data_IF_655880596530
#
_entry.id   IF_655880596530
#
_cell.length_a   1.000
_cell.length_b   1.000
_cell.length_c   1.000
_cell.angle_alpha   90.00
_cell.angle_beta   90.00
_cell.angle_gamma   90.00
#
_symmetry.space_group_name_H-M   'P 1'
#
loop_
_entity.id
_entity.type
_entity.pdbx_description
1 polymer ?
#
# COMPACT_ATOMS: atom_id res chain seq x y z
N UNK A 1 -4.44 -4.07 16.49
CA UNK A 1 -5.90 -4.91 16.39
C UNK A 1 -5.29 -5.79 15.34
N UNK A 2 -6.26 -6.92 15.39
CA UNK A 2 -5.72 -8.38 14.37
C UNK A 2 -6.98 -7.90 13.23
N UNK A 3 -7.88 -7.53 13.53
CA UNK A 3 -8.51 -7.05 12.19
C UNK A 3 -8.27 -5.64 11.22
N UNK A 4 -7.70 -5.05 11.66
CA UNK A 4 -7.08 -4.13 10.88
C UNK A 4 -5.98 -4.28 9.88
N UNK A 5 -6.06 -3.96 8.49
CA UNK A 5 -4.90 -3.61 7.74
C UNK A 5 -3.38 -3.32 8.22
N UNK A 6 -3.11 -2.32 9.21
CA UNK A 6 -1.86 -2.75 9.56
C UNK A 6 -1.70 -3.96 10.01
N UNK A 7 -2.19 -4.76 10.61
CA UNK A 7 -2.13 -5.66 11.66
C UNK A 7 -0.36 -6.74 10.91
N UNK A 8 0.37 -6.58 11.13
CA UNK A 8 1.37 -8.00 10.99
C UNK A 8 1.50 -9.01 11.43
N UNK A 9 0.67 -10.53 11.60
CA UNK A 9 1.41 -11.19 12.53
C UNK A 9 2.42 -11.66 12.11
N UNK A 10 2.79 -12.37 13.71
CA UNK A 10 4.24 -13.13 13.62
C UNK A 10 4.89 -13.84 12.40
N UNK A 11 3.96 -14.80 12.18
CA UNK A 11 4.21 -15.66 10.67
C UNK A 11 3.14 -15.37 10.09
N UNK A 12 3.43 -15.32 8.89
CA UNK A 12 2.31 -15.18 7.72
C UNK A 12 2.03 -16.73 7.51
N UNK A 13 0.88 -17.03 7.60
CA UNK A 13 0.38 -18.54 7.16
C UNK A 13 0.09 -18.78 5.07
N UNK A 14 0.24 -19.91 5.17
CA UNK A 14 -0.36 -20.09 3.65
C UNK A 14 0.90 -19.39 2.55
N UNK A 15 2.16 -19.84 2.93
CA UNK A 15 2.64 -18.80 1.89
C UNK A 15 4.08 -19.03 2.29
N UNK A 16 4.23 -20.32 2.21
CA UNK A 16 5.59 -21.00 3.14
C UNK A 16 6.36 -20.96 1.51
N UNK A 17 6.05 -21.72 0.56
CA UNK A 17 6.69 -21.71 -0.86
C UNK A 17 7.07 -19.77 -1.39
N UNK A 18 6.30 -19.41 -1.34
CA UNK A 18 6.61 -17.57 -1.10
C UNK A 18 8.00 -17.15 -0.23
N UNK A 19 8.09 -17.73 0.78
CA UNK A 19 8.56 -17.30 1.82
C UNK A 19 10.36 -18.05 1.43
N UNK A 20 9.99 -19.42 1.29
CA UNK A 20 10.86 -19.87 1.06
C UNK A 20 12.06 -19.65 -0.23
N UNK A 21 11.37 -19.21 -1.37
CA UNK A 21 11.78 -18.37 -2.71
C UNK A 21 12.65 -17.49 -2.14
N UNK A 22 11.99 -16.45 -1.63
CA UNK A 22 12.09 -14.75 -1.08
C UNK A 22 13.70 -15.52 -0.14
N UNK A 23 13.74 -16.29 1.02
CA UNK A 23 14.95 -16.56 1.80
C UNK A 23 16.03 -17.04 0.74
N UNK A 24 15.67 -18.26 -0.26
CA UNK A 24 16.69 -19.00 -0.79
C UNK A 24 17.40 -17.70 -2.25
N UNK A 25 16.48 -16.76 -2.22
CA UNK A 25 17.46 -15.31 -3.05
C UNK A 25 18.19 -14.80 -2.00
N UNK A 26 17.60 -14.30 -1.07
CA UNK A 26 18.98 -13.36 -0.08
C UNK A 26 19.72 -14.34 0.93
N UNK A 27 19.63 -15.58 0.13
CA UNK A 27 20.29 -16.09 1.41
C UNK A 27 22.00 -16.11 1.27
N UNK A 28 22.54 -15.76 -0.14
CA UNK A 28 23.28 -15.59 -1.00
C UNK A 28 24.19 -14.75 0.25
N UNK A 29 23.64 -13.32 0.81
CA UNK A 29 24.13 -12.34 1.71
C UNK A 29 24.30 -12.88 2.73
N UNK A 30 23.69 -13.56 3.27
CA UNK A 30 24.33 -13.79 4.66
C UNK A 30 25.86 -14.52 4.70
N UNK A 31 26.30 -14.90 3.48
CA UNK A 31 27.60 -15.54 3.28
C UNK A 31 29.02 -14.32 2.69
N UNK A 32 27.86 -13.35 2.73
CA UNK A 32 28.72 -12.31 1.71
C UNK A 32 29.00 -12.09 0.65
N UNK A 33 28.09 -12.60 -0.42
CA UNK A 33 27.90 -12.94 -1.44
C UNK A 33 26.89 -12.07 -1.72
N UNK A 34 26.61 -11.74 -3.08
CA UNK A 34 25.45 -10.78 -3.66
C UNK A 34 24.64 -11.76 -4.17
N UNK A 35 23.16 -11.37 -3.28
CA UNK A 35 21.64 -11.53 -3.56
C UNK A 35 21.28 -11.47 -4.85
N UNK A 36 20.23 -12.02 -5.03
CA UNK A 36 19.26 -11.96 -5.90
C UNK A 36 18.30 -10.85 -5.54
N UNK A 37 18.40 -9.73 -6.68
CA UNK A 37 16.98 -8.39 -6.26
C UNK A 37 15.88 -9.62 -6.53
N UNK A 38 14.64 -9.29 -5.98
CA UNK A 38 13.48 -10.01 -6.04
C UNK A 38 11.88 -9.00 -6.43
N UNK A 39 11.86 -9.41 -7.85
CA UNK A 39 10.51 -8.83 -7.83
C UNK A 39 8.72 -9.90 -7.75
N UNK A 40 8.46 -9.09 -6.60
CA UNK A 40 6.75 -9.90 -5.84
C UNK A 40 6.25 -9.22 -6.52
N UNK A 41 5.24 -10.11 -7.48
CA UNK A 41 3.47 -9.69 -8.13
C UNK A 41 2.41 -10.39 -8.26
N UNK A 42 1.52 -9.71 -8.18
CA UNK A 42 0.23 -10.26 -8.00
C UNK A 42 -0.92 -9.23 -7.53
N UNK A 43 -2.18 -9.79 -7.70
CA UNK A 43 -3.32 -8.97 -7.59
C UNK A 43 -3.38 -8.39 -5.89
N UNK A 44 -4.00 -7.69 -5.39
CA UNK A 44 -4.02 -7.20 -3.97
C UNK A 44 -4.60 -8.08 -3.22
N UNK A 45 -4.41 -7.99 -1.92
CA UNK A 45 -4.67 -8.39 -0.90
C UNK A 45 -4.19 -9.69 -0.94
N UNK A 46 -3.08 -10.14 -1.54
CA UNK A 46 -2.43 -11.87 -2.06
C UNK A 46 -1.20 -11.94 -0.65
N UNK A 47 -1.06 -10.74 0.09
CA UNK A 47 -0.02 -10.93 1.36
C UNK A 47 1.60 -10.01 0.79
N UNK A 48 1.41 -10.27 -0.18
CA UNK A 48 2.80 -9.57 -0.80
C UNK A 48 3.62 -8.53 0.14
N UNK A 49 3.05 -7.32 0.24
CA UNK A 49 3.87 -6.31 1.64
C UNK A 49 3.70 -7.13 3.01
N UNK A 50 2.88 -7.91 3.52
CA UNK A 50 2.95 -8.77 5.01
C UNK A 50 4.28 -9.79 4.70
N UNK A 51 4.34 -10.54 3.86
CA UNK A 51 5.01 -11.59 3.49
C UNK A 51 6.95 -10.85 3.45
N UNK A 52 6.76 -9.89 2.47
CA UNK A 52 8.30 -8.91 2.67
C UNK A 52 8.37 -8.42 3.79
N UNK A 53 7.79 -7.68 4.36
CA UNK A 53 8.58 -7.90 5.91
C UNK A 53 8.61 -8.35 7.15
N UNK A 54 7.88 -9.76 6.82
CA UNK A 54 8.54 -10.91 7.60
C UNK A 54 9.70 -11.29 7.22
N UNK A 55 9.99 -11.57 6.10
CA UNK A 55 11.17 -12.03 5.49
C UNK A 55 12.22 -11.10 6.15
N UNK A 56 12.29 -10.32 5.44
CA UNK A 56 13.09 -8.82 5.86
C UNK A 56 13.35 -8.83 7.51
N UNK A 57 12.11 -9.07 8.18
CA UNK A 57 12.59 -8.66 9.60
C UNK A 57 13.42 -9.93 9.92
N UNK A 58 13.10 -11.23 9.33
CA UNK A 58 14.00 -12.65 9.91
C UNK A 58 15.28 -12.32 9.28
N UNK A 59 15.23 -12.30 7.70
CA UNK A 59 16.73 -11.95 6.99
C UNK A 59 17.79 -10.63 8.34
N UNK A 60 17.36 -9.64 8.71
CA UNK A 60 17.75 -8.73 9.18
C UNK A 60 18.21 -9.55 10.86
N UNK A 61 17.26 -10.27 11.37
CA UNK A 61 17.79 -11.01 12.58
C UNK A 61 19.20 -12.11 12.45
N UNK A 62 19.73 -12.51 11.23
CA UNK A 62 20.34 -13.16 11.15
C UNK A 62 21.45 -12.47 10.04
N UNK A 63 21.57 -11.06 9.60
CA UNK A 63 22.32 -10.53 8.82
C UNK A 63 22.85 -8.70 9.41
N UNK A 64 23.94 -8.49 8.89
CA UNK A 64 24.40 -6.86 9.47
C UNK A 64 23.46 -5.87 8.07
N UNK A 65 22.12 -6.75 7.63
CA UNK A 65 21.18 -5.47 6.78
C UNK A 65 20.75 -4.71 7.84
N UNK A 66 20.54 -3.77 7.09
CA UNK A 66 19.24 -2.65 7.55
C UNK A 66 18.36 -2.92 6.74
N UNK A 67 16.74 -3.09 7.03
CA UNK A 67 15.39 -3.02 6.43
C UNK A 67 14.81 -1.81 6.44
N UNK A 68 15.14 -1.18 4.93
CA UNK A 68 14.10 0.00 5.13
C UNK A 68 13.06 -0.36 3.92
N UNK A 69 11.65 -0.28 4.33
CA UNK A 69 10.13 -0.25 3.53
C UNK A 69 9.86 1.16 3.39
N UNK A 70 9.71 1.27 2.20
CA UNK A 70 9.49 2.81 1.21
C UNK A 70 8.17 2.29 0.43
N UNK A 71 6.60 2.80 0.90
CA UNK A 71 5.71 3.00 -0.47
C UNK A 71 5.97 3.63 -1.50
N UNK A 72 6.31 3.34 -2.35
CA UNK A 72 6.58 4.64 -4.02
C UNK A 72 4.86 5.28 -4.11
N UNK A 73 4.17 5.01 -3.76
CA UNK A 73 3.20 6.37 -4.08
C UNK A 73 2.95 6.84 -3.10
N UNK A 74 3.74 6.66 -2.17
CA UNK A 74 3.79 8.34 -1.11
C UNK A 74 4.81 8.95 -1.07
N UNK A 75 6.12 8.74 -2.46
CA UNK A 75 7.47 9.50 -2.42
C UNK A 75 6.68 10.14 -4.07
N UNK A 76 6.71 11.18 -4.64
CA UNK A 76 6.33 12.02 -5.78
C UNK A 76 7.61 12.06 -6.38
N UNK A 77 8.28 12.85 -6.23
CA UNK A 77 10.00 12.97 -6.79
C UNK A 77 11.01 11.69 -6.09
N UNK A 78 11.99 12.09 -6.80
CA UNK A 78 13.00 10.67 -6.39
C UNK A 78 14.07 11.54 -4.92
N UNK A 79 14.50 12.47 -5.14
CA UNK A 79 14.35 13.23 -3.74
C UNK A 79 13.47 13.18 -2.34
N UNK A 80 12.00 13.57 -2.54
CA UNK A 80 11.64 12.42 -1.56
C UNK A 80 11.48 11.17 -1.41
N UNK A 81 12.18 10.37 -2.08
CA UNK A 81 12.22 8.82 -2.39
C UNK A 81 13.67 8.85 -0.79
N UNK A 82 14.32 9.53 -1.59
CA UNK A 82 15.93 9.26 -1.16
C UNK A 82 15.81 9.89 0.26
N UNK A 83 14.94 11.30 0.33
CA UNK A 83 14.89 11.84 1.78
C UNK A 83 14.43 10.87 2.92
N UNK A 84 13.15 9.71 2.48
CA UNK A 84 12.43 8.97 3.03
C UNK A 84 13.58 7.92 3.18
N UNK A 85 14.32 7.01 2.33
CA UNK A 85 15.32 6.14 2.83
C UNK A 85 16.56 6.76 3.80
N UNK A 86 16.48 7.58 3.72
CA UNK A 86 17.93 8.77 4.73
C UNK A 86 17.25 8.75 5.72
N UNK A 87 16.06 8.93 6.47
CA UNK A 87 15.16 8.90 7.40
C UNK A 87 14.76 7.69 8.15
N UNK A 88 14.56 6.33 7.61
CA UNK A 88 14.40 5.15 7.76
C UNK A 88 15.74 5.19 7.90
N UNK A 89 16.96 5.43 7.51
CA UNK A 89 18.46 5.21 8.42
C UNK A 89 18.40 5.45 9.67
N UNK A 90 17.66 6.60 9.85
CA UNK A 90 18.39 7.35 10.78
C UNK A 90 19.41 8.25 11.05
N UNK A 91 19.51 8.49 9.63
CA UNK A 91 21.04 9.64 9.08
C UNK A 91 20.62 10.44 9.52
N UNK A 92 22.26 11.55 9.86
CA UNK A 92 22.08 13.12 10.21
C UNK A 92 21.89 13.87 8.61
N UNK A 93 21.60 13.36 7.62
CA UNK A 93 22.08 13.63 6.41
C UNK A 93 20.95 14.62 6.48
N UNK A 94 21.38 15.94 5.58
CA UNK A 94 20.79 17.24 5.20
C UNK A 94 20.10 16.70 3.58
N UNK A 95 19.00 16.89 3.10
CA UNK A 95 18.05 16.30 2.20
C UNK A 95 17.38 16.98 1.72
N UNK A 96 17.54 18.67 2.23
CA UNK A 96 16.67 19.70 1.60
C UNK A 96 17.50 20.75 0.87
N UNK A 97 16.62 20.90 -0.04
CA UNK A 97 17.81 21.97 -1.29
C UNK A 97 19.45 21.29 -1.63
N UNK A 98 19.55 20.17 -1.31
CA UNK A 98 20.84 19.20 -1.90
C UNK A 98 20.73 18.56 -2.48
N UNK A 99 21.50 18.17 -3.29
CA UNK A 99 21.03 17.24 -4.92
C UNK A 99 21.12 15.73 -4.51
N UNK A 100 20.10 15.26 -5.36
CA UNK A 100 19.90 13.24 -5.05
C UNK A 100 21.51 13.05 -4.93
N UNK A 101 22.17 12.78 -5.56
CA UNK A 101 23.29 12.75 -5.84
C UNK A 101 24.53 12.80 -4.43
N UNK A 102 24.20 14.29 -4.18
CA UNK A 102 25.41 14.37 -3.08
C UNK A 102 24.80 13.28 -1.79
N UNK A 103 23.58 13.00 -1.65
CA UNK A 103 22.73 12.95 -0.52
C UNK A 103 22.98 11.40 -0.41
N UNK A 104 22.31 10.80 -1.68
CA UNK A 104 23.60 9.15 -2.03
C UNK A 104 24.68 9.33 -1.65
N UNK A 105 25.89 9.93 -1.72
CA UNK A 105 27.21 9.27 -1.88
C UNK A 105 26.89 9.52 -0.14
N UNK A 106 26.66 10.49 0.20
CA UNK A 106 27.07 10.52 2.27
C UNK A 106 26.22 9.64 2.23
N UNK A 107 25.12 9.29 2.49
CA UNK A 107 24.70 7.87 2.86
C UNK A 107 24.89 6.79 2.41
N UNK A 108 25.76 6.46 1.32
CA UNK A 108 26.60 5.30 1.09
C UNK A 108 28.11 5.11 1.79
N UNK A 109 28.21 6.43 2.10
CA UNK A 109 29.64 6.82 3.07
C UNK A 109 29.22 6.18 4.61
N UNK A 110 28.16 6.64 4.61
CA UNK A 110 28.12 6.39 6.56
C UNK A 110 27.81 4.80 5.95
N UNK A 111 27.18 4.46 5.59
CA UNK A 111 26.47 2.77 5.22
C UNK A 111 28.03 2.37 5.42
N UNK A 112 29.05 2.45 4.51
CA UNK A 112 30.35 1.57 4.04
C UNK A 112 31.20 1.96 5.51
N UNK A 113 31.35 2.79 5.71
CA UNK A 113 32.22 2.97 7.04
C UNK A 113 31.57 2.59 8.58
N UNK A 114 30.01 2.05 8.39
CA UNK A 114 29.65 1.29 9.53
C UNK A 114 29.52 -0.32 9.21
N UNK A 115 30.26 -0.39 8.35
CA UNK A 115 29.74 -2.05 7.36
C UNK A 115 28.73 -2.37 7.18
N UNK A 116 27.63 -1.84 6.64
CA UNK A 116 26.32 -2.01 7.08
C UNK A 116 26.03 -2.79 5.71
N UNK A 117 25.13 -3.16 5.15
CA UNK A 117 24.15 -3.41 4.23
C UNK A 117 22.58 -3.10 3.96
N UNK A 118 22.06 -3.13 3.25
CA UNK A 118 20.65 -2.77 3.26
C UNK A 118 20.29 -3.34 2.36
N UNK A 119 18.92 -3.81 2.48
CA UNK A 119 17.59 -4.10 2.30
C UNK A 119 16.57 -3.73 1.97
N UNK A 120 16.31 -2.88 0.94
CA UNK A 120 15.67 -1.77 0.40
C UNK A 120 14.18 -2.32 -0.33
N UNK A 121 13.33 -2.27 0.57
CA UNK A 121 11.85 -2.95 -0.14
C UNK A 121 11.11 -1.91 -1.05
N UNK A 122 11.00 -1.44 -2.16
CA UNK A 122 9.99 -0.67 -2.50
C UNK A 122 8.71 -1.51 -2.45
N UNK A 123 7.56 -1.19 -2.40
CA UNK A 123 6.40 -1.45 -2.24
C UNK A 123 5.61 -0.44 -3.19
N UNK A 124 4.98 -1.18 -4.15
CA UNK A 124 4.23 -0.41 -5.19
C UNK A 124 5.18 0.36 -6.34
N UNK A 125 6.28 -0.38 -6.60
CA UNK A 125 7.24 0.24 -7.07
C UNK A 125 6.64 0.35 -8.73
N UNK A 126 6.26 -0.17 -9.04
CA UNK A 126 5.35 0.36 -10.53
C UNK A 126 5.11 1.67 -10.84
N UNK A 127 5.00 2.94 -9.26
CA UNK A 127 4.87 3.63 -9.19
C UNK A 127 6.52 4.58 -9.72
N UNK A 128 7.34 4.09 -9.43
CA UNK A 128 8.65 4.98 -9.95
C UNK A 128 8.62 4.28 -11.36
N UNK A 129 8.22 3.64 -11.86
CA UNK A 129 8.35 3.59 -13.45
C UNK A 129 7.30 4.34 -14.37
N UNK A 130 6.07 4.17 -13.56
CA UNK A 130 4.99 5.59 -14.28
C UNK A 130 5.18 6.82 -13.59
N UNK A 131 6.41 6.98 -12.94
CA UNK A 131 6.96 8.63 -12.79
C UNK A 131 8.18 9.00 -13.60
N UNK A 132 9.43 8.04 -14.07
CA UNK A 132 10.33 8.12 -14.85
C UNK A 132 11.03 8.24 -13.84
N UNK A 133 11.00 7.32 -12.57
CA UNK A 133 11.76 7.12 -11.17
C UNK A 133 12.76 6.07 -11.29
N UNK A 134 12.97 5.32 -12.26
CA UNK A 134 13.24 4.20 -12.15
C UNK A 134 14.99 3.98 -12.40
N UNK A 135 15.62 4.93 -12.64
CA UNK A 135 16.88 5.38 -12.64
C UNK A 135 17.39 5.11 -11.17
N UNK A 136 16.50 4.87 -10.36
CA UNK A 136 16.99 4.72 -8.85
C UNK A 136 16.94 3.50 -8.95
N UNK A 137 16.44 2.43 -9.59
CA UNK A 137 16.78 0.96 -9.11
C UNK A 137 18.00 0.69 -9.78
N UNK A 138 18.65 1.42 -11.22
CA UNK A 138 19.97 0.95 -11.33
C UNK A 138 20.85 1.32 -10.13
N UNK A 139 20.60 2.76 -9.59
CA UNK A 139 21.64 3.26 -8.87
C UNK A 139 21.76 2.15 -7.82
N UNK A 140 20.86 2.14 -7.00
CA UNK A 140 20.68 0.94 -5.94
C UNK A 140 21.56 -0.21 -6.19
N UNK A 141 20.61 -1.35 -7.80
CA UNK A 141 21.38 -2.03 -8.16
C UNK A 141 23.06 -2.38 -8.14
N UNK A 142 23.71 -1.23 -8.31
CA UNK A 142 24.86 -0.98 -8.58
C UNK A 142 25.82 -0.51 -7.86
N UNK A 143 24.95 -0.44 -6.36
CA UNK A 143 25.71 0.39 -5.05
C UNK A 143 27.11 -0.50 -5.01
N UNK A 144 27.03 -2.01 -5.00
CA UNK A 144 28.20 -2.41 -4.44
C UNK A 144 29.48 -2.28 -5.61
N UNK A 145 29.16 -2.41 -6.73
CA UNK A 145 30.28 -2.36 -7.38
C UNK A 145 30.51 -0.41 -7.61
N UNK A 146 29.78 0.47 -7.51
CA UNK A 146 30.17 1.82 -7.10
C UNK A 146 30.33 2.74 -6.27
N UNK A 147 29.97 1.87 -5.22
CA UNK A 147 30.44 2.40 -3.92
C UNK A 147 30.76 1.80 -2.91
N UNK A 148 30.66 0.20 -2.89
CA UNK A 148 31.23 -0.77 -2.13
C UNK A 148 30.04 -1.00 -0.59
N UNK A 149 28.68 -0.98 -0.58
CA UNK A 149 27.92 -1.49 -0.04
C UNK A 149 26.90 -1.60 -1.18
N UNK A 150 26.82 -2.93 -0.37
CA UNK A 150 25.69 -3.78 -1.17
C UNK A 150 24.65 -3.75 -0.79
N UNK A 151 23.23 -3.57 -1.60
CA UNK A 151 21.59 -3.46 -1.68
C UNK A 151 21.22 -4.47 -2.07
N UNK A 152 20.28 -4.99 -1.58
CA UNK A 152 19.31 -6.24 -1.90
C UNK A 152 18.15 -5.46 -2.26
N UNK A 153 17.64 -5.39 -3.41
CA UNK A 153 16.25 -4.60 -3.43
C UNK A 153 15.24 -5.84 -3.31
N UNK A 154 13.74 -5.77 -2.77
CA UNK A 154 12.65 -6.41 -2.99
C UNK A 154 11.60 -5.40 -3.46
N UNK A 155 11.46 -5.35 -4.80
CA UNK A 155 9.81 -4.96 -5.44
C UNK A 155 9.07 -5.17 -5.50
N UNK A 156 7.44 -4.62 -4.88
CA UNK A 156 6.37 -5.12 -5.08
C UNK A 156 5.74 -4.23 -5.62
N UNK A 157 4.72 -4.92 -6.91
CA UNK A 157 4.22 -4.61 -7.18
C UNK A 157 2.86 -4.83 -7.82
N UNK A 158 1.43 -4.51 -8.17
CA UNK A 158 0.41 -5.66 -8.95
C UNK A 158 0.03 -5.13 -10.55
N UNK A 159 1.48 -4.88 -10.72
CA UNK A 159 1.22 -4.72 -12.01
C UNK A 159 2.62 -5.31 -12.44
N UNK A 160 2.93 -6.79 -12.83
CA UNK A 160 4.04 -7.20 -13.36
C UNK A 160 4.51 -6.51 -15.20
N UNK A 161 3.83 -6.25 -15.88
CA UNK A 161 3.37 -6.30 -17.05
C UNK A 161 4.67 -4.22 -16.84
N UNK A 162 4.44 -3.41 -16.20
CA UNK A 162 5.13 -2.07 -16.53
C UNK A 162 6.82 -2.67 -16.18
N UNK A 163 7.17 -3.62 -15.29
CA UNK A 163 8.77 -3.66 -15.71
C UNK A 163 8.86 -4.32 -17.01
N UNK A 164 8.19 -4.57 -18.08
CA UNK A 164 8.45 -5.04 -19.24
C UNK A 164 9.17 -3.97 -20.04
N UNK A 165 8.52 -2.35 -19.74
CA UNK A 165 9.09 -1.22 -20.10
C UNK A 165 10.33 -0.40 -19.65
N UNK A 166 10.88 -1.01 -18.52
CA UNK A 166 12.01 -0.80 -18.04
C UNK A 166 13.06 -0.64 -19.27
N UNK A 167 13.84 0.21 -19.46
CA UNK A 167 15.45 0.60 -20.08
C UNK A 167 16.14 -1.31 -20.07
N UNK A 168 16.62 -1.03 -21.04
CA UNK A 168 17.09 -2.68 -20.92
C UNK A 168 18.91 -3.16 -20.53
N UNK A 169 19.18 -1.81 -20.10
CA UNK A 169 20.26 -2.06 -18.55
C UNK A 169 19.92 -2.24 -17.77
N UNK A 170 18.23 -1.44 -17.10
CA UNK A 170 18.13 -1.33 -15.93
C UNK A 170 17.58 -2.71 -15.45
N UNK A 171 16.98 -3.54 -16.59
CA UNK A 171 16.77 -5.04 -16.70
C UNK A 171 17.77 -6.12 -16.34
N UNK A 172 18.83 -5.42 -16.79
CA UNK A 172 19.98 -6.37 -17.13
C UNK A 172 20.39 -6.48 -15.65
N UNK A 173 20.61 -4.97 -15.21
CA UNK A 173 21.01 -5.33 -14.03
C UNK A 173 20.42 -5.96 -12.64
N UNK A 174 19.15 -5.23 -12.74
CA UNK A 174 17.96 -5.59 -11.81
C UNK A 174 17.79 -7.24 -11.72
N UNK A 175 17.96 -8.13 -13.04
CA UNK A 175 17.84 -9.86 -13.52
C UNK A 175 17.36 -10.08 -11.77
N UNK A 176 16.11 -9.72 -11.90
CA UNK A 176 15.14 -10.24 -10.19
C UNK A 176 14.66 -11.86 -10.42
N UNK A 177 14.82 -12.14 -9.19
CA UNK A 177 13.91 -13.45 -8.61
C UNK A 177 12.25 -13.01 -9.28
N UNK A 178 11.47 -13.54 -10.04
CA UNK A 178 10.18 -13.03 -10.11
C UNK A 178 9.28 -14.46 -9.03
N UNK A 179 8.61 -14.00 -8.25
CA UNK A 179 7.85 -14.53 -7.23
C UNK A 179 6.13 -14.40 -7.58
N UNK A 180 5.62 -15.29 -7.86
CA UNK A 180 3.85 -14.82 -8.05
C UNK A 180 3.13 -15.18 -6.81
N UNK A 181 2.25 -13.85 -6.29
CA UNK A 181 1.68 -14.28 -5.54
C UNK A 181 0.16 -14.76 -5.70
N UNK A 182 -0.24 -15.97 -6.26
CA UNK A 182 -1.54 -16.56 -6.49
C UNK A 182 -2.30 -15.51 -5.74
N UNK A 183 -3.92 -15.63 -5.96
CA UNK A 183 -4.97 -15.31 -5.11
C UNK A 183 -5.37 -16.47 -4.44
N UNK A 184 -5.76 -15.83 -3.04
CA UNK A 184 -6.49 -17.09 -1.75
C UNK A 184 -7.19 -17.47 -2.51
N UNK A 185 -7.33 -19.24 -2.26
CA UNK A 185 -8.87 -19.92 -2.47
C UNK A 185 -9.64 -19.51 -1.23
N UNK A 186 -11.02 -19.90 -1.34
CA UNK A 186 -12.15 -19.87 -0.26
C UNK A 186 -11.56 -20.65 0.88
N UNK A 187 -10.84 -21.62 0.87
CA UNK A 187 -10.55 -22.54 1.85
C UNK A 187 -9.30 -21.63 3.20
N UNK A 188 -8.60 -21.28 1.74
CA UNK A 188 -7.20 -20.49 2.70
C UNK A 188 -7.70 -19.11 3.15
N UNK A 189 -8.12 -18.33 2.74
CA UNK A 189 -9.43 -17.13 3.45
C UNK A 189 -10.06 -17.80 4.68
N UNK A 190 -10.33 -18.84 4.76
CA UNK A 190 -11.26 -19.30 6.10
C UNK A 190 -10.30 -19.59 6.77
N UNK A 191 -9.33 -20.12 6.69
CA UNK A 191 -7.89 -20.58 7.70
C UNK A 191 -6.92 -19.30 8.15
N UNK A 192 -6.95 -18.05 7.13
CA UNK A 192 -6.81 -16.90 7.57
C UNK A 192 -8.19 -16.06 8.78
N UNK A 193 -9.04 -16.29 7.98
CA UNK A 193 -9.86 -15.63 9.09
C UNK A 193 -9.86 -16.62 10.02
N UNK A 194 -9.89 -17.78 10.21
CA UNK A 194 -10.17 -18.12 11.61
C UNK A 194 -8.93 -17.79 12.84
N UNK A 195 -7.83 -17.93 12.09
CA UNK A 195 -6.66 -17.69 13.41
C UNK A 195 -6.55 -15.62 13.29
N UNK A 196 -7.52 -14.97 12.72
CA UNK A 196 -7.21 -13.65 13.22
C UNK A 196 -8.91 -13.49 13.86
N UNK A 197 -9.61 -14.33 13.50
CA UNK A 197 -11.01 -14.50 14.70
C UNK A 197 -9.93 -14.53 16.09
N UNK A 198 -9.61 -16.01 15.95
CA UNK A 198 -9.13 -16.34 17.49
C UNK A 198 -8.43 -14.81 18.40
N UNK A 199 -7.63 -14.22 17.72
CA UNK A 199 -6.80 -13.16 18.31
C UNK A 199 -7.70 -11.63 18.33
N UNK A 200 -8.66 -11.94 17.84
CA UNK A 200 -9.58 -10.53 17.90
C UNK A 200 -10.43 -10.60 18.57
N UNK A 201 -11.41 -11.87 19.20
CA UNK A 201 -12.63 -11.93 19.61
C UNK A 201 -12.13 -13.14 20.77
N UNK A 202 -13.63 -13.00 21.28
CA UNK A 202 -13.51 -13.78 22.98
C UNK A 202 -13.88 -15.54 22.50
N UNK A 203 -13.02 -16.55 22.56
CA UNK A 203 -13.28 -17.65 22.37
C UNK A 203 -14.56 -18.23 21.69
N UNK A 204 -15.04 -18.59 21.13
CA UNK A 204 -16.33 -18.87 20.56
C UNK A 204 -17.50 -17.47 20.21
N UNK A 205 -16.93 -16.32 20.57
CA UNK A 205 -17.29 -15.43 19.80
C UNK A 205 -17.58 -15.32 18.59
N UNK A 206 -17.28 -16.02 17.46
CA UNK A 206 -17.44 -15.62 16.07
C UNK A 206 -17.58 -17.20 15.73
N UNK A 207 -18.70 -17.09 14.96
CA UNK A 207 -19.22 -18.82 14.47
C UNK A 207 -18.33 -19.04 13.22
N UNK A 208 -18.19 -20.49 12.92
CA UNK A 208 -17.35 -21.13 11.74
C UNK A 208 -18.41 -20.28 10.32
N UNK A 209 -19.61 -20.33 10.52
CA UNK A 209 -20.39 -20.31 9.48
C UNK A 209 -20.22 -18.47 9.02
N UNK A 210 -20.05 -17.68 9.79
CA UNK A 210 -19.55 -16.47 9.67
C UNK A 210 -18.37 -16.13 8.81
N UNK A 211 -16.84 -16.97 9.62
CA UNK A 211 -15.97 -17.18 8.78
C UNK A 211 -16.35 -17.56 7.09
N UNK A 212 -17.02 -18.75 7.44
CA UNK A 212 -16.92 -18.93 5.95
C UNK A 212 -17.82 -18.41 4.91
N UNK A 213 -18.73 -17.24 5.27
CA UNK A 213 -19.27 -16.32 4.30
C UNK A 213 -18.46 -15.29 4.38
N UNK A 214 -17.40 -14.79 5.04
CA UNK A 214 -16.72 -13.69 5.05
C UNK A 214 -15.65 -14.13 3.92
N UNK A 215 -14.84 -15.35 4.39
CA UNK A 215 -13.87 -15.94 2.98
C UNK A 215 -14.38 -15.87 1.45
N UNK A 216 -15.84 -16.70 1.54
CA UNK A 216 -16.57 -16.70 0.38
C UNK A 216 -16.45 -15.03 -0.03
N UNK A 217 -16.99 -14.07 0.02
CA UNK A 217 -16.91 -12.71 -0.21
C UNK A 217 -15.16 -12.11 -0.51
N UNK A 218 -14.53 -12.46 0.00
CA UNK A 218 -13.13 -12.26 0.02
C UNK A 218 -12.50 -12.94 -1.26
N UNK A 219 -12.91 -14.21 -1.73
CA UNK A 219 -12.74 -15.04 -2.69
C UNK A 219 -13.24 -14.61 -3.92
N UNK A 220 -14.45 -13.89 -3.66
CA UNK A 220 -15.68 -13.43 -4.85
C UNK A 220 -14.49 -12.16 -5.45
N UNK A 221 -14.18 -11.08 -4.46
CA UNK A 221 -12.99 -10.16 -4.64
C UNK A 221 -11.78 -10.51 -5.31
N UNK A 222 -11.62 -11.79 -6.39
CA UNK A 222 -10.51 -12.09 -6.38
C UNK A 222 -9.74 -12.62 -5.18
N UNK A 223 -9.87 -13.08 -4.36
CA UNK A 223 -8.90 -13.56 -3.27
C UNK A 223 -7.91 -12.93 -2.89
N UNK A 224 -9.06 -11.67 -2.25
CA UNK A 224 -8.55 -10.47 -2.33
C UNK A 224 -9.02 -10.56 0.18
N UNK A 225 -7.84 -11.04 0.69
CA UNK A 225 -7.76 -11.30 2.41
C UNK A 225 -7.88 -10.14 2.89
N UNK A 226 -7.77 -8.75 2.31
CA UNK A 226 -8.06 -7.44 3.03
C UNK A 226 -9.73 -7.55 3.36
N UNK A 227 -10.23 -7.74 1.99
CA UNK A 227 -11.75 -7.42 1.72
C UNK A 227 -12.50 -8.59 2.89
N UNK A 228 -11.49 -10.31 2.75
CA UNK A 228 -12.35 -10.87 3.97
C UNK A 228 -12.44 -10.44 5.02
N UNK A 229 -11.37 -9.99 5.91
CA UNK A 229 -11.20 -9.59 6.95
C UNK A 229 -11.77 -7.91 7.25
N UNK A 230 -12.07 -7.40 6.59
CA UNK A 230 -12.78 -6.57 6.70
C UNK A 230 -13.97 -6.68 6.53
N UNK A 231 -14.82 -7.95 5.72
CA UNK A 231 -15.89 -8.13 6.42
C UNK A 231 -16.20 -8.75 7.73
N UNK A 232 -15.78 -9.52 8.01
CA UNK A 232 -15.43 -9.95 9.55
C UNK A 232 -15.39 -8.64 10.73
N UNK A 233 -14.17 -8.05 10.35
CA UNK A 233 -14.42 -6.71 11.07
C UNK A 233 -16.18 -6.46 11.14
N UNK A 234 -16.33 -5.57 10.15
CA UNK A 234 -17.82 -4.96 10.27
C UNK A 234 -18.61 -5.76 11.31
N UNK A 235 -18.89 -7.37 10.73
CA UNK A 235 -19.34 -8.14 11.45
C UNK A 235 -19.21 -8.36 12.93
N UNK A 236 -18.32 -7.78 13.07
CA UNK A 236 -17.90 -7.41 14.86
C UNK A 236 -18.51 -6.63 15.45
N UNK A 237 -18.64 -5.58 14.59
CA UNK A 237 -18.99 -4.49 15.35
C UNK A 237 -20.18 -4.07 14.89
N UNK A 238 -20.83 -4.62 14.20
CA UNK A 238 -22.40 -4.82 13.69
C UNK A 238 -23.23 -5.44 15.55
N UNK A 239 -22.05 -7.21 15.47
CA UNK A 239 -22.86 -7.46 17.03
C UNK A 239 -22.60 -6.76 17.98
N UNK A 240 -21.46 -5.84 17.98
CA UNK A 240 -21.37 -4.72 19.11
C UNK A 240 -22.51 -3.76 19.01
N UNK A 241 -22.47 -3.58 17.92
CA UNK A 241 -23.97 -2.47 17.78
C UNK A 241 -25.05 -2.93 18.44
N UNK A 242 -25.50 -4.54 17.62
CA UNK A 242 -26.54 -5.05 18.50
C UNK A 242 -26.42 -5.59 19.95
N UNK A 243 -25.85 -5.45 20.53
CA UNK A 243 -25.67 -5.87 21.93
C UNK A 243 -25.07 -7.26 22.25
N UNK A 244 -24.93 -8.09 21.25
CA UNK A 244 -24.72 -9.57 20.83
C UNK A 244 -23.61 -10.40 21.33
N UNK A 245 -23.88 -11.50 22.38
CA UNK A 245 -22.76 -11.94 23.10
C UNK A 245 -21.80 -12.34 21.75
N UNK A 246 -22.31 -12.95 21.21
CA UNK A 246 -21.63 -13.79 19.64
C UNK A 246 -21.98 -13.10 18.07
N UNK A 247 -21.27 -12.99 17.18
CA UNK A 247 -21.01 -12.54 16.13
C UNK A 247 -21.83 -13.64 14.89
N UNK A 248 -22.54 -13.34 14.55
CA UNK A 248 -23.87 -14.24 13.71
C UNK A 248 -24.38 -13.27 12.64
N UNK A 249 -24.67 -14.57 11.13
CA UNK A 249 -24.70 -14.42 10.17
C UNK A 249 -25.60 -12.91 9.81
N UNK A 250 -26.18 -12.84 10.93
CA UNK A 250 -27.06 -11.49 10.23
C UNK A 250 -26.33 -10.30 10.76
N UNK A 251 -25.15 -10.50 11.42
CA UNK A 251 -23.98 -9.37 11.50
C UNK A 251 -23.31 -8.99 10.12
N UNK A 252 -23.88 -10.01 9.57
CA UNK A 252 -22.81 -9.32 7.96
C UNK A 252 -23.66 -8.79 7.58
N UNK A 253 -23.15 -7.57 7.18
CA UNK A 253 -23.82 -6.28 6.37
C UNK A 253 -23.70 -6.90 5.06
N UNK A 254 -24.94 -6.29 4.51
CA UNK A 254 -24.74 -6.88 2.73
C UNK A 254 -23.77 -5.35 2.37
N UNK A 255 -23.45 -6.21 0.66
CA UNK A 255 -23.01 -4.39 0.04
C UNK A 255 -23.65 -3.96 -0.23
N UNK A 256 -25.05 -3.85 -0.04
CA UNK A 256 -25.79 -2.68 0.06
C UNK A 256 -25.79 -1.79 1.20
N UNK A 257 -25.63 -2.15 2.31
CA UNK A 257 -25.75 -1.69 3.71
C UNK A 257 -24.34 -0.49 3.71
N UNK A 258 -23.11 -0.95 3.23
CA UNK A 258 -22.02 0.00 2.81
C UNK A 258 -22.68 0.88 2.06
N UNK A 259 -23.74 1.38 1.30
CA UNK A 259 -24.46 1.54 0.82
C UNK A 259 -25.62 2.80 2.02
N UNK A 260 -25.89 2.06 2.96
CA UNK A 260 -26.53 2.86 3.76
C UNK A 260 -25.71 3.78 5.09
N UNK A 261 -24.61 2.84 5.30
CA UNK A 261 -23.85 3.92 5.86
C UNK A 261 -23.25 5.22 5.40
N UNK A 262 -23.08 4.67 3.97
CA UNK A 262 -22.38 6.26 2.87
C UNK A 262 -23.48 7.42 2.89
N UNK A 263 -25.13 6.69 2.82
CA UNK A 263 -26.11 7.49 2.86
C UNK A 263 -26.16 8.10 4.62
N UNK A 264 -25.62 7.33 5.51
CA UNK A 264 -25.81 7.88 6.64
C UNK A 264 -24.69 9.07 6.79
N UNK A 265 -23.27 8.90 6.42
CA UNK A 265 -22.40 9.85 5.76
C UNK A 265 -22.78 10.93 5.59
N UNK A 266 -23.33 10.44 3.96
CA UNK A 266 -24.25 11.97 3.28
C UNK A 266 -25.11 12.45 3.80
N UNK A 267 -25.81 12.07 5.17
CA UNK A 267 -27.06 12.25 5.82
C UNK A 267 -26.15 13.30 7.01
N UNK A 268 -25.46 13.28 6.95
CA UNK A 268 -24.49 14.20 8.42
C UNK A 268 -23.18 15.33 7.83
N UNK A 269 -23.65 15.39 6.46
CA UNK A 269 -22.48 16.46 5.68
C UNK A 269 -23.04 17.60 5.81
N UNK A 270 -22.76 18.89 6.39
CA UNK A 270 -23.02 20.19 6.68
C UNK A 270 -23.49 20.72 4.83
N UNK A 271 -24.35 21.53 5.63
CA UNK A 271 -25.07 22.39 4.33
C UNK A 271 -24.29 23.08 3.14
N UNK A 272 -22.66 23.20 3.45
CA UNK A 272 -21.92 23.66 2.33
C UNK A 272 -21.42 22.46 1.61
N UNK A 273 -20.98 21.01 2.46
CA UNK A 273 -20.81 20.28 1.73
C UNK A 273 -21.36 19.16 0.24
N UNK A 274 -22.84 19.58 1.40
CA UNK A 274 -23.89 18.99 0.71
C UNK A 274 -24.54 20.21 -0.52
N UNK A 275 -24.22 21.49 -0.73
CA UNK A 275 -23.93 21.97 -2.05
C UNK A 275 -22.53 22.05 -2.32
N UNK A 276 -21.43 21.46 -2.00
CA UNK A 276 -20.76 21.36 -3.13
C UNK A 276 -20.67 19.86 -3.82
N UNK A 277 -21.45 18.95 -3.36
CA UNK A 277 -21.68 17.49 -3.61
C UNK A 277 -22.96 17.71 -4.59
N UNK A 278 -23.89 18.46 -4.63
CA UNK A 278 -24.35 18.90 -5.78
C UNK A 278 -24.00 19.76 -7.09
N UNK A 279 -23.00 20.19 -7.18
CA UNK A 279 -22.66 21.07 -7.88
C UNK A 279 -21.41 19.93 -8.65
N UNK A 280 -21.20 19.21 -8.05
CA UNK A 280 -20.08 17.79 -8.79
C UNK A 280 -20.88 16.69 -9.67
N UNK A 281 -20.92 16.47 -10.90
CA UNK A 281 -21.63 15.51 -11.85
C UNK A 281 -20.90 14.15 -10.86
N UNK A 282 -21.52 13.15 -11.66
CA UNK A 282 -21.26 11.69 -11.61
C UNK A 282 -20.52 11.21 -12.75
N UNK A 283 -20.72 12.00 -13.77
CA UNK A 283 -20.63 11.55 -15.22
C UNK A 283 -19.04 11.99 -15.84
N UNK A 284 -19.39 13.86 -15.43
CA UNK A 284 -18.36 14.74 -15.90
C UNK A 284 -17.19 15.33 -14.83
N UNK A 285 -16.08 15.80 -15.38
CA UNK A 285 -15.14 15.82 -14.37
C UNK A 285 -15.43 17.61 -14.48
N UNK A 286 -15.60 18.14 -13.10
CA UNK A 286 -16.20 19.64 -12.97
C UNK A 286 -14.47 20.24 -12.49
N UNK A 287 -14.33 21.01 -13.42
CA UNK A 287 -13.03 22.30 -12.74
C UNK A 287 -13.71 22.63 -11.16
N UNK A 288 -12.66 22.82 -10.29
CA UNK A 288 -12.77 23.62 -9.13
C UNK A 288 -12.71 24.98 -8.98
N UNK A 289 -12.32 25.80 -10.45
CA UNK A 289 -12.65 27.21 -10.18
C UNK A 289 -14.17 27.13 -10.68
N UNK A 290 -14.47 26.54 -11.48
CA UNK A 290 -16.35 26.88 -11.47
C UNK A 290 -17.30 26.78 -10.28
N UNK A 291 -16.58 25.74 -9.17
CA UNK A 291 -17.27 25.54 -8.23
C UNK A 291 -17.55 26.78 -6.97
N UNK A 292 -15.74 27.59 -7.30
CA UNK A 292 -15.62 28.78 -6.67
C UNK A 292 -16.30 29.42 -7.00
N UNK A 293 -16.63 29.78 -8.35
CA UNK A 293 -17.60 31.12 -8.84
C UNK A 293 -19.05 30.55 -8.40
N UNK A 294 -19.47 29.25 -8.11
CA UNK A 294 -20.77 28.84 -8.40
C UNK A 294 -21.28 28.97 -6.48
N UNK A 295 -20.57 29.03 -5.67
CA UNK A 295 -20.37 29.16 -3.78
C UNK A 295 -20.51 30.19 -3.68
N UNK A 296 -21.11 31.59 -4.48
CA UNK A 296 -20.99 32.76 -4.00
C UNK A 296 -20.47 32.88 -2.23
N UNK A 297 -21.37 32.13 -1.22
CA UNK A 297 -21.48 32.02 0.25
C UNK A 297 -20.47 31.57 0.72
N UNK A 298 -19.44 31.30 0.30
CA UNK A 298 -18.00 30.30 0.95
C UNK A 298 -16.41 31.57 0.35
N UNK A 299 -16.02 31.68 1.44
CA UNK A 299 -14.67 32.12 0.89
C UNK A 299 -13.90 30.85 -0.13
N UNK A 300 -12.85 30.94 -0.55
CA UNK A 300 -11.95 29.67 -1.80
C UNK A 300 -11.58 29.13 -1.02
N UNK A 301 -10.89 30.07 0.41
CA UNK A 301 -10.23 28.82 1.34
C UNK A 301 -11.53 27.75 1.72
N UNK A 302 -12.64 28.22 2.23
CA UNK A 302 -13.45 27.13 3.36
C UNK A 302 -13.66 26.42 1.34
N UNK A 303 -14.16 26.64 0.60
CA UNK A 303 -14.34 25.66 -0.62
C UNK A 303 -13.46 24.70 -0.64
N UNK A 304 -11.99 24.85 -0.76
CA UNK A 304 -11.14 24.04 -0.56
C UNK A 304 -10.70 23.38 0.54
N UNK A 305 -11.30 23.54 1.76
CA UNK A 305 -11.76 22.78 2.75
C UNK A 305 -12.47 21.83 3.12
N UNK A 306 -13.71 22.61 2.90
CA UNK A 306 -15.00 21.25 2.60
C UNK A 306 -14.59 20.39 1.35
N UNK A 307 -13.73 20.56 -0.05
CA UNK A 307 -13.42 19.49 -0.83
C UNK A 307 -12.32 18.71 -0.21
N UNK A 308 -11.68 19.28 0.33
CA UNK A 308 -10.77 18.15 1.13
C UNK A 308 -11.07 17.25 2.22
N UNK A 309 -12.04 17.58 2.95
CA UNK A 309 -13.26 16.73 3.69
C UNK A 309 -13.67 15.87 2.65
N UNK A 310 -14.79 16.18 1.78
CA UNK A 310 -15.30 15.36 1.15
C UNK A 310 -14.80 14.27 0.57
N UNK A 311 -13.23 14.88 0.07
CA UNK A 311 -12.00 13.79 -0.58
C UNK A 311 -11.95 12.86 0.57
N UNK A 312 -11.17 13.17 1.88
CA UNK A 312 -10.98 12.57 2.89
C UNK A 312 -12.48 11.15 3.06
N UNK A 313 -13.71 11.53 3.20
CA UNK A 313 -15.05 10.56 3.07
C UNK A 313 -14.62 10.20 1.90
N UNK A 314 -14.37 10.06 1.09
CA UNK A 314 -14.05 9.25 -0.31
C UNK A 314 -15.20 9.18 -0.99
N UNK A 315 -16.15 10.46 -1.10
CA UNK A 315 -17.30 10.71 -2.06
C UNK A 315 -16.68 11.29 -2.85
N UNK A 316 -15.69 12.04 -3.43
CA UNK A 316 -15.24 12.71 -4.86
C UNK A 316 -13.88 11.92 -4.88
N UNK A 317 -13.41 11.88 -6.44
CA UNK A 317 -12.14 12.03 -7.07
C UNK A 317 -11.69 13.29 -7.49
N UNK A 318 -10.93 13.13 -7.40
CA UNK A 318 -9.74 14.38 -8.02
C UNK A 318 -8.41 13.92 -9.17
N UNK A 319 -8.03 14.57 -10.22
CA UNK A 319 -7.36 14.86 -10.63
C UNK A 319 -6.57 16.23 -11.37
N UNK A 320 -5.00 16.13 -11.24
CA UNK A 320 -4.47 17.21 -11.75
C UNK A 320 -4.57 17.16 -13.61
N UNK A 321 -4.64 18.06 -14.00
CA UNK A 321 -4.97 18.68 -15.44
C UNK A 321 -4.19 19.87 -15.94
N UNK A 322 -3.02 19.33 -16.61
CA UNK A 322 -2.38 20.53 -16.92
C UNK A 322 -2.27 21.39 -17.84
N UNK A 323 -2.67 22.54 -18.10
CA UNK A 323 -3.53 23.55 -18.77
C UNK A 323 -2.22 24.20 -19.27
N UNK A 324 -1.54 24.21 -19.96
CA UNK A 324 -0.39 25.27 -20.91
C UNK A 324 0.72 25.28 -19.77
N UNK A 325 0.88 26.27 -19.11
CA UNK A 325 1.67 26.66 -18.50
C UNK A 325 1.49 26.45 -17.04
N UNK A 326 0.30 26.30 -16.77
CA UNK A 326 -0.22 26.05 -15.22
C UNK A 326 -1.30 24.85 -15.32
N UNK A 327 -1.54 24.67 -13.95
CA UNK A 327 -2.54 23.37 -13.44
C UNK A 327 -3.98 23.32 -12.61
N UNK A 328 -5.21 23.21 -13.60
CA UNK A 328 -6.24 22.79 -12.88
C UNK A 328 -6.37 21.77 -12.04
N UNK A 329 -7.26 21.81 -11.21
CA UNK A 329 -7.60 20.77 -10.42
C UNK A 329 -9.18 20.23 -10.67
N UNK A 330 -9.51 19.33 -11.33
CA UNK A 330 -11.06 18.64 -11.63
C UNK A 330 -11.19 17.33 -10.47
N UNK A 331 -12.38 17.54 -10.62
CA UNK A 331 -13.15 17.22 -8.97
C UNK A 331 -14.24 16.16 -9.82
N UNK A 332 -14.71 15.09 -9.31
CA UNK A 332 -16.13 14.72 -9.88
C UNK A 332 -16.64 13.21 -8.75
N UNK A 333 -17.77 13.25 -8.64
CA UNK A 333 -18.38 12.69 -7.74
C UNK A 333 -18.29 11.48 -8.15
N UNK A 334 -17.93 10.32 -6.97
CA UNK A 334 -17.00 9.04 -7.18
C UNK A 334 -18.69 8.27 -7.18
N UNK A 335 -18.91 7.77 -8.55
CA UNK A 335 -19.60 6.32 -8.86
C UNK A 335 -19.09 5.18 -8.58
N UNK A 336 -20.12 4.99 -7.55
CA UNK A 336 -19.85 3.58 -6.80
C UNK A 336 -20.83 2.24 -8.18
N UNK A 337 -19.91 2.04 -9.15
CA UNK A 337 -20.29 0.90 -9.89
C UNK A 337 -20.87 -0.38 -8.79
N UNK A 338 -21.97 -0.41 -9.07
CA UNK A 338 -22.70 -1.71 -8.57
C UNK A 338 -22.37 -2.85 -9.35
#
# INVERSE_FOLDING_TARGET
>A
MPLLQEFTPEKPILRDAEISEMVESLKPALDGRRARNILIYGNPGTGKTTVSKYVAKKFCEHSMAIPVYINCWQSRTENALIARIVKALQLPIITIGVKSEDVLDEMFKELKENRRMLLLIFDEADQLISRRQEEILYEFSRSGELRGVEVELVMITNKKEVFTMLDDRIKSTLSPSEIEFKPYTPVQLKEILAERAKLAFRNGACKEDVIAVCAARGAKNGGDCRKAIECLWLAGKEAERKGYSSITLDCIVGEDESVKEKKEITSNLSEGEKKILGLISASEWTKTKKIYEQVNDYTERNVRYLIEKLKKCSLIEYRRVKEGKSYSIEIRKKTFKF
#
